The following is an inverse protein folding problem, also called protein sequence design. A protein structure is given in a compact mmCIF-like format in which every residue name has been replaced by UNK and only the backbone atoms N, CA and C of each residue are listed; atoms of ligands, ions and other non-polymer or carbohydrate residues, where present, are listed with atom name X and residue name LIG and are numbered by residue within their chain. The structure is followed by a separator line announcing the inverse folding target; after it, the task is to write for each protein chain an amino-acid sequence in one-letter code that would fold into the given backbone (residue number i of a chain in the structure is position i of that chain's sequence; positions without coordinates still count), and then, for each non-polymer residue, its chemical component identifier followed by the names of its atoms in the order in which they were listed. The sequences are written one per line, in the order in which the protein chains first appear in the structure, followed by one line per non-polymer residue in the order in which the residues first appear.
data_IF_067671293650
#
_entry.id   IF_067671293650
#
_cell.length_a   1.000
_cell.length_b   1.000
_cell.length_c   1.000
_cell.angle_alpha   90.00
_cell.angle_beta   90.00
_cell.angle_gamma   90.00
#
_symmetry.space_group_name_H-M   'P 1'
#
loop_
_entity.id
_entity.type
_entity.pdbx_description
1 polymer ?
#
# COMPACT_ATOMS: atom_id res chain seq x y z
N UNK A 1 -12.53 -29.35 0.00
CA UNK A 1 -12.41 -27.64 0.28
C UNK A 1 -11.25 -27.02 -0.37
N UNK A 2 -11.56 -26.33 -1.85
CA UNK A 2 -10.01 -25.84 -2.00
C UNK A 2 -9.68 -24.48 -1.19
N UNK A 3 -8.35 -24.80 -1.32
CA UNK A 3 -7.32 -23.77 -1.05
C UNK A 3 -7.70 -22.41 -2.06
N UNK A 4 -8.80 -21.12 -1.41
CA UNK A 4 -8.59 -19.90 -1.90
C UNK A 4 -7.84 -19.21 -2.09
N UNK A 5 -6.45 -19.65 -2.91
CA UNK A 5 -5.45 -19.07 -2.67
C UNK A 5 -5.47 -17.07 -2.91
N UNK A 6 -5.36 -16.65 -2.23
CA UNK A 6 -6.08 -15.04 -1.58
C UNK A 6 -4.97 -14.74 -2.70
N UNK A 7 -5.46 -14.32 -3.80
CA UNK A 7 -5.14 -13.49 -5.19
C UNK A 7 -4.71 -12.17 -4.36
N UNK A 8 -3.23 -11.86 -4.34
CA UNK A 8 -2.32 -10.81 -3.77
C UNK A 8 -2.99 -9.35 -4.55
N UNK A 9 -4.21 -8.70 -4.00
CA UNK A 9 -4.65 -7.99 -4.50
C UNK A 9 -3.59 -6.81 -4.81
N UNK A 10 -2.28 -6.77 -6.03
CA UNK A 10 -1.10 -5.49 -5.96
C UNK A 10 -2.33 -4.73 -6.65
N UNK A 11 -1.92 -3.42 -5.92
CA UNK A 11 -2.08 -2.31 -6.43
C UNK A 11 -0.65 -1.60 -7.42
N UNK A 12 -1.05 -1.49 -8.54
CA UNK A 12 0.11 -0.82 -9.12
C UNK A 12 0.34 0.58 -9.48
N UNK A 13 1.63 0.98 -9.27
CA UNK A 13 1.40 2.46 -9.13
C UNK A 13 0.83 3.84 -9.74
N UNK A 14 0.15 3.39 -10.50
CA UNK A 14 -0.79 3.90 -11.55
C UNK A 14 -2.29 3.75 -11.12
N UNK A 15 -2.80 2.96 -10.90
CA UNK A 15 -3.87 2.76 -10.25
C UNK A 15 -3.57 3.80 -8.69
N UNK A 16 -2.73 3.30 -7.79
CA UNK A 16 -2.21 4.46 -6.85
C UNK A 16 -2.87 5.82 -6.88
N UNK A 17 -1.50 6.27 -7.67
CA UNK A 17 -1.74 7.53 -8.31
C UNK A 17 -2.73 8.21 -8.48
N UNK A 18 -3.53 7.41 -9.76
CA UNK A 18 -4.83 7.92 -9.95
C UNK A 18 -5.70 7.76 -9.15
N UNK A 19 -6.19 6.91 -8.16
CA UNK A 19 -7.24 6.91 -6.95
C UNK A 19 -7.12 7.70 -6.10
N UNK A 20 -5.75 7.76 -5.91
CA UNK A 20 -5.24 8.99 -4.55
C UNK A 20 -5.64 10.66 -5.64
N UNK A 21 -5.41 11.23 -6.49
CA UNK A 21 -6.09 12.16 -7.74
C UNK A 21 -4.85 12.91 -7.70
N UNK A 22 -3.51 12.28 -7.73
CA UNK A 22 -2.16 12.83 -7.72
C UNK A 22 -1.85 13.09 -9.71
N UNK A 23 -1.43 13.87 -10.00
CA UNK A 23 -1.53 14.68 -11.69
C UNK A 23 0.23 13.99 -12.22
N UNK A 24 0.99 13.87 -11.12
CA UNK A 24 2.26 12.98 -11.88
C UNK A 24 2.55 11.67 -10.96
N UNK A 25 2.82 10.83 -11.78
CA UNK A 25 2.98 9.22 -11.09
C UNK A 25 4.69 9.29 -10.07
N UNK A 26 5.53 9.70 -10.33
CA UNK A 26 6.69 10.05 -9.01
C UNK A 26 6.22 10.30 -8.46
N UNK A 27 6.03 11.82 -7.97
CA UNK A 27 5.76 12.76 -7.00
C UNK A 27 4.51 11.84 -6.02
N UNK A 28 3.29 12.25 -7.00
CA UNK A 28 2.34 11.44 -6.26
C UNK A 28 2.66 10.09 -5.42
N UNK A 29 3.72 8.99 -5.70
CA UNK A 29 3.93 7.47 -5.44
C UNK A 29 4.54 8.14 -4.28
N UNK A 30 5.62 9.06 -4.09
CA UNK A 30 6.32 9.93 -2.82
C UNK A 30 5.68 10.17 -2.05
N UNK A 31 4.65 10.62 -2.05
CA UNK A 31 2.97 11.23 -1.26
C UNK A 31 2.38 9.84 -0.16
N UNK A 32 2.07 9.02 -1.43
CA UNK A 32 1.47 7.80 -1.29
C UNK A 32 2.34 6.95 -0.23
N UNK A 33 3.55 7.03 -0.13
CA UNK A 33 5.03 6.40 0.23
C UNK A 33 4.80 7.09 1.56
N UNK A 34 5.07 8.39 1.84
CA UNK A 34 5.23 9.20 3.16
C UNK A 34 3.62 8.87 3.63
N UNK A 35 2.40 8.64 3.41
CA UNK A 35 1.31 8.80 4.48
C UNK A 35 1.35 7.47 4.74
N UNK A 36 1.54 6.29 3.69
CA UNK A 36 1.71 4.74 4.44
C UNK A 36 2.71 4.59 5.76
N UNK A 37 3.80 5.09 5.51
CA UNK A 37 4.56 5.30 6.63
C UNK A 37 4.07 5.74 8.03
N UNK A 38 3.54 6.94 8.06
CA UNK A 38 3.21 7.64 8.83
C UNK A 38 1.88 6.63 9.42
N UNK A 39 0.79 6.47 8.95
CA UNK A 39 -0.35 5.27 8.96
C UNK A 39 0.76 3.54 9.77
N UNK A 40 1.40 3.67 9.16
CA UNK A 40 1.51 2.71 9.97
C UNK A 40 2.72 2.72 11.68
N UNK A 41 3.35 3.98 11.61
CA UNK A 41 3.23 4.09 13.10
C UNK A 41 2.53 4.59 13.93
N UNK A 42 0.95 4.78 13.52
CA UNK A 42 -0.02 5.38 14.13
C UNK A 42 -0.76 3.75 14.06
N UNK A 43 -0.80 3.08 13.43
CA UNK A 43 -1.30 1.71 13.39
C UNK A 43 -0.63 0.99 14.73
N UNK A 44 0.40 1.16 14.45
CA UNK A 44 1.50 0.15 15.54
C UNK A 44 1.13 0.92 16.92
N UNK A 45 1.69 2.34 17.07
CA UNK A 45 1.32 2.80 18.53
C UNK A 45 -0.13 2.69 18.80
N UNK A 46 -1.60 3.16 17.99
CA UNK A 46 -2.84 2.80 18.64
C UNK A 46 -3.30 1.55 18.68
N UNK A 47 -2.76 0.06 18.10
CA UNK A 47 -3.27 -1.25 17.94
C UNK A 47 -2.16 -1.96 18.70
N UNK A 48 -0.85 -1.91 18.70
CA UNK A 48 0.35 -2.86 18.64
C UNK A 48 -0.08 -4.04 17.63
N UNK A 49 -0.69 -3.65 16.52
CA UNK A 49 -0.33 -4.51 15.38
C UNK A 49 0.05 -3.69 14.28
N UNK A 50 0.96 -4.62 13.12
CA UNK A 50 1.40 -4.11 11.89
C UNK A 50 0.14 -3.40 10.97
N UNK A 51 0.68 -2.59 10.81
CA UNK A 51 -0.22 -2.18 8.95
C UNK A 51 0.23 -3.50 8.30
N UNK A 52 -0.47 -3.83 7.36
CA UNK A 52 -0.78 -5.47 6.83
C UNK A 52 -0.41 -4.91 5.03
N UNK A 53 0.42 -4.08 5.07
CA UNK A 53 0.61 -3.71 3.89
C UNK A 53 1.78 -3.25 3.03
N UNK A 54 2.84 -3.78 2.28
CA UNK A 54 3.77 -3.76 1.70
C UNK A 54 4.15 -3.13 0.40
N UNK A 55 5.13 -2.21 0.38
CA UNK A 55 5.69 -1.49 -0.78
C UNK A 55 6.40 -2.70 -1.92
N UNK A 56 6.23 -2.50 -2.83
CA UNK A 56 6.87 -3.25 -3.96
C UNK A 56 7.63 -2.55 -4.99
N UNK A 57 8.90 -2.85 -4.95
CA UNK A 57 10.00 -1.85 -5.87
C UNK A 57 9.49 -1.89 -7.33
N UNK A 58 9.46 -0.94 -8.31
CA UNK A 58 8.86 -0.89 -9.26
C UNK A 58 7.23 -1.39 -9.87
N UNK A 59 6.65 -1.47 -8.63
CA UNK A 59 5.37 -2.41 -9.24
C UNK A 59 4.15 -1.75 -8.22
N UNK A 60 4.28 -1.40 -6.91
CA UNK A 60 3.69 -0.39 -5.93
C UNK A 60 3.21 -1.45 -4.80
N UNK A 61 2.04 -1.10 -4.14
CA UNK A 61 1.55 -1.23 -3.02
C UNK A 61 0.93 -3.28 -3.26
N UNK A 62 1.18 -3.99 -2.25
CA UNK A 62 0.64 -5.71 -1.85
C UNK A 62 0.20 -5.17 -0.61
N UNK A 63 -1.09 -5.78 -0.18
CA UNK A 63 -1.96 -6.27 1.28
C UNK A 63 -1.03 -7.75 1.57
N UNK A 64 -0.38 -7.84 2.58
CA UNK A 64 0.05 -8.63 3.53
C UNK A 64 -0.73 -9.14 4.38
N UNK A 65 -1.00 -10.83 4.54
CA UNK A 65 -2.00 -11.75 6.09
C UNK A 65 -1.38 -10.90 7.07
#
# INVERSE_FOLDING_TARGET
MPDGGQRRHGLSKSSLVKAMGHAEAEDGFHRIESSLMRLRRKTLAGTQLMLPVRAVFGKGLVFVP
#
